data_IF_550783782945
#
_entry.id   IF_550783782945
#
_cell.length_a   1.000
_cell.length_b   1.000
_cell.length_c   1.000
_cell.angle_alpha   90.00
_cell.angle_beta   90.00
_cell.angle_gamma   90.00
#
_symmetry.space_group_name_H-M   'P 1'
#
loop_
_entity.id
_entity.type
_entity.pdbx_description
1 polymer ?
#
# COMPACT_ATOMS: atom_id res chain seq x y z
N UNK A 1 29.54 10.89 -8.72
CA UNK A 1 28.33 9.77 -8.28
C UNK A 1 28.48 9.41 -6.79
N UNK A 2 27.63 9.68 -5.77
CA UNK A 2 27.56 9.33 -4.56
C UNK A 2 27.13 7.67 -4.35
N UNK A 3 27.55 6.89 -3.99
CA UNK A 3 26.54 5.63 -3.53
C UNK A 3 26.04 6.20 -2.11
N UNK A 4 24.59 5.58 -2.37
CA UNK A 4 23.85 6.12 -1.33
C UNK A 4 23.73 4.97 -0.33
N UNK A 5 24.03 5.41 1.03
CA UNK A 5 24.68 4.37 1.79
C UNK A 5 23.23 4.88 3.23
N UNK A 6 22.91 3.56 3.22
CA UNK A 6 21.42 4.19 4.35
C UNK A 6 22.03 3.69 5.76
N UNK A 7 22.03 4.46 7.04
CA UNK A 7 22.49 3.77 8.66
C UNK A 7 21.16 2.99 8.87
N UNK A 8 22.01 2.37 9.65
CA UNK A 8 21.39 1.19 10.45
C UNK A 8 22.07 0.06 10.68
N UNK A 9 21.19 -0.74 11.84
CA UNK A 9 21.78 -2.51 11.58
C UNK A 9 21.96 -2.98 10.57
N UNK A 10 23.03 -3.49 9.97
CA UNK A 10 23.61 -4.13 9.56
C UNK A 10 23.35 -6.19 9.34
N UNK A 11 23.52 -7.11 8.82
CA UNK A 11 23.10 -8.24 8.70
C UNK A 11 24.16 -9.06 7.57
N UNK A 12 25.26 -9.81 8.32
CA UNK A 12 25.96 -10.54 7.22
C UNK A 12 26.01 -11.81 6.71
N UNK A 13 26.21 -12.37 6.15
CA UNK A 13 25.65 -13.70 5.41
C UNK A 13 27.45 -14.77 5.21
N UNK A 14 27.15 -15.96 5.10
CA UNK A 14 28.49 -16.54 5.30
C UNK A 14 28.99 -16.84 3.96
N UNK A 15 28.37 -16.24 2.90
CA UNK A 15 28.84 -15.53 1.70
C UNK A 15 29.72 -14.03 1.61
N UNK A 16 29.93 -13.41 2.36
CA UNK A 16 30.24 -12.45 3.14
C UNK A 16 29.60 -11.28 2.80
N UNK A 17 28.25 -11.47 2.28
CA UNK A 17 27.44 -10.31 1.65
C UNK A 17 26.77 -9.29 2.91
N UNK A 18 26.86 -8.77 2.87
CA UNK A 18 26.07 -7.42 3.64
C UNK A 18 25.05 -7.01 3.65
N UNK A 19 23.77 -7.11 4.43
CA UNK A 19 22.13 -6.50 4.05
C UNK A 19 21.85 -5.66 5.36
N UNK A 20 21.23 -4.52 4.94
CA UNK A 20 19.99 -4.36 5.81
C UNK A 20 19.55 -5.08 7.17
N UNK A 21 19.23 -4.89 8.01
CA UNK A 21 17.96 -5.37 8.93
C UNK A 21 17.10 -5.63 8.41
N UNK A 22 16.26 -7.03 8.29
CA UNK A 22 15.06 -7.18 8.30
C UNK A 22 13.98 -6.89 8.86
N UNK A 23 14.09 -6.14 10.13
CA UNK A 23 12.83 -6.13 10.53
C UNK A 23 12.33 -5.42 10.36
N UNK A 24 10.83 -5.32 10.46
CA UNK A 24 9.68 -4.48 10.29
C UNK A 24 9.42 -3.67 8.31
N UNK A 25 10.46 -4.83 7.64
CA UNK A 25 10.18 -4.93 6.29
C UNK A 25 9.33 -6.10 5.73
N UNK A 26 8.57 -6.69 6.29
CA UNK A 26 7.60 -7.86 6.30
C UNK A 26 8.37 -9.27 5.85
N UNK A 27 8.01 -10.46 5.41
CA UNK A 27 8.65 -11.26 5.34
C UNK A 27 7.60 -12.23 3.66
N UNK A 28 7.35 -11.02 2.74
CA UNK A 28 6.99 -12.02 1.55
C UNK A 28 6.53 -12.70 1.05
N UNK A 29 7.42 -14.20 1.38
CA UNK A 29 7.50 -15.38 1.39
C UNK A 29 7.22 -16.16 2.40
N UNK A 30 6.23 -15.51 3.18
CA UNK A 30 5.19 -16.03 4.26
C UNK A 30 3.98 -15.65 3.79
N UNK A 31 4.08 -14.44 3.11
CA UNK A 31 2.21 -14.89 2.61
C UNK A 31 1.93 -15.51 1.96
N UNK A 32 0.81 -16.35 2.10
CA UNK A 32 -0.08 -17.40 1.16
C UNK A 32 -0.42 -17.13 -0.18
N UNK A 33 0.49 -17.91 -1.05
CA UNK A 33 0.34 -17.33 -2.79
C UNK A 33 -1.41 -17.50 -3.31
N UNK A 34 -2.30 -18.21 -2.18
CA UNK A 34 -3.38 -17.99 -3.03
C UNK A 34 -4.31 -16.95 -2.53
N UNK A 35 -3.89 -15.95 -1.20
CA UNK A 35 -4.17 -14.79 -0.88
C UNK A 35 -3.30 -13.93 -1.89
N UNK A 36 -2.16 -13.86 -2.52
CA UNK A 36 -1.73 -13.13 -2.98
C UNK A 36 -2.76 -13.09 -4.30
N UNK A 37 -3.16 -14.32 -4.93
CA UNK A 37 -3.62 -14.33 -6.68
C UNK A 37 -5.30 -13.83 -5.88
N UNK A 38 -5.52 -14.21 -4.67
CA UNK A 38 -7.22 -13.56 -4.83
C UNK A 38 -7.46 -11.86 -4.78
N UNK A 39 -6.27 -11.45 -4.01
CA UNK A 39 -5.94 -9.91 -3.74
C UNK A 39 -5.19 -9.06 -5.66
N UNK A 40 -4.95 -10.43 -6.06
CA UNK A 40 -4.46 -9.95 -7.41
C UNK A 40 -5.63 -9.94 -8.08
N UNK A 41 -6.73 -10.72 -8.14
CA UNK A 41 -8.05 -10.84 -9.02
C UNK A 41 -9.23 -9.44 -8.60
N UNK A 42 -9.04 -9.38 -7.43
CA UNK A 42 -9.75 -8.05 -6.79
C UNK A 42 -9.16 -6.73 -7.52
N UNK A 43 -7.70 -6.47 -7.38
CA UNK A 43 -7.34 -5.33 -8.35
C UNK A 43 -7.55 -5.33 -9.70
N UNK A 44 -7.71 -6.65 -10.44
CA UNK A 44 -8.02 -6.74 -11.67
C UNK A 44 -9.49 -6.50 -12.65
N UNK A 45 -10.19 -6.76 -11.59
CA UNK A 45 -12.16 -6.21 -11.43
C UNK A 45 -11.94 -5.04 -11.02
N UNK A 46 -11.58 -4.58 -9.61
CA UNK A 46 -11.37 -2.68 -10.05
C UNK A 46 -10.96 -2.11 -10.82
N UNK A 47 -9.90 -2.80 -11.24
CA UNK A 47 -9.04 -2.23 -12.27
C UNK A 47 -10.17 -2.00 -13.98
N UNK A 48 -10.62 -3.47 -14.33
CA UNK A 48 -11.88 -3.40 -15.52
C UNK A 48 -12.70 -2.24 -15.57
N UNK A 49 -13.23 -1.96 -13.94
CA UNK A 49 -14.57 -1.12 -13.42
C UNK A 49 -13.75 0.63 -13.77
N UNK A 50 -12.48 0.76 -13.55
CA UNK A 50 -12.38 2.47 -13.51
C UNK A 50 -10.94 2.86 -13.80
N UNK A 51 -10.15 1.83 -14.33
CA UNK A 51 -8.89 1.57 -15.07
C UNK A 51 -7.97 1.78 -13.59
N UNK A 52 -6.77 0.76 -14.03
CA UNK A 52 -5.34 0.42 -13.01
C UNK A 52 -4.92 1.36 -12.53
N UNK A 53 -5.08 3.00 -13.11
CA UNK A 53 -4.43 4.51 -12.79
C UNK A 53 -5.51 5.50 -12.79
N UNK A 54 -6.78 4.83 -12.26
CA UNK A 54 -8.03 6.25 -12.12
C UNK A 54 -7.63 7.01 -11.48
N UNK A 55 -6.84 7.17 -10.34
CA UNK A 55 -6.07 7.94 -9.16
C UNK A 55 -5.28 9.35 -9.98
N UNK A 56 -4.54 8.85 -11.10
CA UNK A 56 -4.06 9.84 -11.83
C UNK A 56 -5.14 10.99 -12.56
N UNK A 57 -6.54 10.94 -13.15
CA UNK A 57 -6.99 11.53 -13.73
C UNK A 57 -7.94 12.82 -12.35
N UNK A 58 -7.51 12.73 -11.26
CA UNK A 58 -7.93 13.52 -10.49
C UNK A 58 -9.70 13.51 -9.81
N UNK A 59 -9.32 13.66 -9.00
CA UNK A 59 -11.23 14.06 -8.45
C UNK A 59 -11.94 15.06 -8.27
N UNK A 60 -12.91 15.54 -8.29
CA UNK A 60 -13.37 16.88 -8.53
C UNK A 60 -13.64 17.17 -7.01
N UNK A 61 -12.85 18.51 -6.64
CA UNK A 61 -13.20 18.92 -4.97
C UNK A 61 -14.65 18.90 -4.37
N UNK A 62 -15.40 19.18 -5.49
CA UNK A 62 -16.99 18.65 -4.81
C UNK A 62 -17.23 17.50 -4.66
N UNK A 63 -16.94 16.40 -5.21
CA UNK A 63 -16.96 15.36 -5.04
C UNK A 63 -16.68 14.63 -2.94
N UNK A 64 -15.09 15.08 -3.66
CA UNK A 64 -14.33 15.15 -2.03
C UNK A 64 -15.30 15.36 -0.52
N UNK A 65 -15.67 16.52 -0.91
CA UNK A 65 -16.47 17.53 0.18
C UNK A 65 -17.99 16.71 0.14
N UNK A 66 -18.79 16.52 -0.96
CA UNK A 66 -19.85 15.80 -0.60
C UNK A 66 -19.41 14.34 0.07
N UNK A 67 -18.13 13.64 0.28
CA UNK A 67 -17.85 12.39 0.39
C UNK A 67 -17.53 12.62 2.29
N UNK A 68 -16.68 13.95 2.67
CA UNK A 68 -16.56 13.69 3.60
C UNK A 68 -17.81 14.39 4.49
N UNK A 69 -18.74 15.45 4.25
CA UNK A 69 -19.71 16.01 4.61
C UNK A 69 -21.04 14.48 4.81
N UNK A 70 -21.05 13.53 4.71
CA UNK A 70 -21.45 12.45 4.66
C UNK A 70 -20.80 11.51 5.63
N UNK A 71 -19.80 11.55 5.81
CA UNK A 71 -18.72 11.04 6.88
C UNK A 71 -18.94 11.91 8.36
N UNK A 72 -18.80 13.19 7.90
CA UNK A 72 -19.51 14.33 9.36
C UNK A 72 -21.03 14.20 9.14
N UNK A 73 -22.09 13.90 8.35
CA UNK A 73 -23.01 13.22 9.28
C UNK A 73 -23.55 12.30 9.71
N UNK A 74 -22.98 11.13 9.37
CA UNK A 74 -22.91 9.93 10.02
C UNK A 74 -22.31 9.58 11.65
N UNK A 75 -21.41 10.78 11.25
CA UNK A 75 -20.69 10.93 13.16
C UNK A 75 -21.29 11.62 13.92
N UNK A 76 -21.86 12.64 13.44
CA UNK A 76 -23.30 13.66 14.19
C UNK A 76 -24.25 13.13 14.36
N UNK A 77 -24.52 11.65 13.75
CA UNK A 77 -25.84 10.74 14.03
C UNK A 77 -25.50 9.87 15.12
N UNK A 78 -24.11 9.31 15.53
CA UNK A 78 -23.97 8.73 15.83
C UNK A 78 -23.73 6.98 14.98
N UNK A 79 -23.44 6.95 14.13
CA UNK A 79 -23.48 5.99 13.13
C UNK A 79 -22.19 5.21 12.95
N UNK A 80 -21.02 6.11 13.42
CA UNK A 80 -19.43 5.85 13.23
C UNK A 80 -19.04 6.23 14.40
#
# INVERSE_FOLDING_TARGET
MTIKTESGKKREFSTGAKKQAAKGKGTPVLFPPDAYLEVSKHFEEGAEHYSARNWEKGIPLSELINSLERHIAQEKMGLI
#
